data_IF_354922545817
#
_entry.id   IF_354922545817
#
_cell.length_a   1.000
_cell.length_b   1.000
_cell.length_c   1.000
_cell.angle_alpha   90.00
_cell.angle_beta   90.00
_cell.angle_gamma   90.00
#
_symmetry.space_group_name_H-M   'P 1'
#
loop_
_entity.id
_entity.type
_entity.pdbx_description
1 polymer ?
#
# COMPACT_ATOMS: atom_id res chain seq x y z
N UNK A 1 -5.41 11.05 6.69
CA UNK A 1 -5.24 12.32 7.52
C UNK A 1 -3.91 11.98 8.36
N UNK A 2 -3.07 13.37 9.02
CA UNK A 2 -2.18 13.01 9.36
C UNK A 2 -2.27 12.15 10.95
N UNK A 3 -2.94 12.00 11.31
CA UNK A 3 -3.24 11.24 12.74
C UNK A 3 -2.97 9.64 12.09
N UNK A 4 -3.41 9.03 10.94
CA UNK A 4 -3.44 7.78 10.64
C UNK A 4 -1.57 7.75 10.38
N UNK A 5 -1.46 8.12 9.62
CA UNK A 5 0.20 8.39 8.90
C UNK A 5 0.91 8.14 11.02
N UNK A 6 0.71 9.02 11.32
CA UNK A 6 1.55 8.94 12.75
C UNK A 6 0.81 7.49 13.38
N UNK A 7 0.04 6.92 13.94
CA UNK A 7 -0.23 5.98 13.75
C UNK A 7 0.39 4.80 12.93
N UNK A 8 0.09 4.50 11.83
CA UNK A 8 0.98 3.82 10.87
C UNK A 8 2.61 3.50 11.51
N UNK A 9 3.09 4.94 11.40
CA UNK A 9 4.35 5.35 11.63
C UNK A 9 4.86 4.87 12.78
N UNK A 10 4.25 4.82 14.43
CA UNK A 10 4.83 4.25 15.77
C UNK A 10 4.67 2.77 15.44
N UNK A 11 3.95 1.89 14.66
CA UNK A 11 4.44 0.41 14.70
C UNK A 11 3.61 -0.19 15.39
N UNK A 12 2.97 -0.01 15.74
CA UNK A 12 1.95 -0.08 17.18
C UNK A 12 0.70 -0.92 16.86
N UNK A 13 0.09 -2.39 16.68
CA UNK A 13 -0.77 -2.74 16.81
C UNK A 13 -1.62 -3.67 17.63
N UNK A 14 -2.91 -4.07 17.70
CA UNK A 14 -3.64 -4.79 18.79
C UNK A 14 -3.11 -5.88 18.61
N UNK A 15 -3.16 -6.50 19.83
CA UNK A 15 -2.51 -8.23 19.99
C UNK A 15 -3.63 -8.87 19.03
N UNK A 16 -4.90 -8.33 19.02
CA UNK A 16 -5.79 -9.32 18.81
C UNK A 16 -5.63 -9.08 16.91
N UNK A 17 -5.67 -8.05 16.47
CA UNK A 17 -5.66 -8.06 15.01
C UNK A 17 -4.65 -8.67 14.29
N UNK A 18 -3.09 -8.59 15.06
CA UNK A 18 -1.75 -9.34 14.50
C UNK A 18 -2.49 -10.57 14.65
N UNK A 19 -2.77 -11.21 16.14
CA UNK A 19 -3.02 -12.61 15.69
C UNK A 19 -4.08 -13.51 14.71
N UNK A 20 -5.35 -12.73 14.58
CA UNK A 20 -6.12 -12.77 13.09
C UNK A 20 -5.48 -12.98 12.29
N UNK A 21 -4.62 -11.71 11.65
CA UNK A 21 -4.17 -11.70 10.36
C UNK A 21 -2.83 -12.00 9.93
N UNK A 22 -1.91 -11.91 10.69
CA UNK A 22 -0.57 -12.94 10.48
C UNK A 22 -0.19 -14.12 11.18
N UNK A 23 0.28 -14.85 9.95
CA UNK A 23 0.63 -16.35 10.50
C UNK A 23 1.65 -16.09 11.71
N UNK A 24 1.17 -17.03 12.07
CA UNK A 24 2.60 -17.59 13.53
C UNK A 24 3.84 -17.09 13.20
N UNK A 25 4.44 -17.35 11.96
CA UNK A 25 5.78 -17.57 11.11
C UNK A 25 6.35 -15.93 11.23
N UNK A 26 5.45 -15.12 10.32
CA UNK A 26 5.36 -13.80 10.62
C UNK A 26 5.65 -13.08 11.72
N UNK A 27 4.65 -13.30 12.52
CA UNK A 27 4.85 -12.52 13.36
C UNK A 27 5.98 -13.08 14.14
N UNK A 28 6.67 -14.16 14.20
CA UNK A 28 7.14 -14.28 15.07
C UNK A 28 8.62 -13.77 14.76
N UNK A 29 8.46 -13.72 13.52
CA UNK A 29 9.62 -12.69 12.73
C UNK A 29 9.65 -11.57 12.87
N UNK A 30 8.43 -10.77 12.68
CA UNK A 30 8.49 -8.94 12.10
C UNK A 30 7.78 -8.66 13.62
N UNK A 31 7.53 -9.41 14.79
CA UNK A 31 6.82 -8.64 15.45
C UNK A 31 7.08 -8.44 16.85
N UNK A 32 7.75 -8.27 17.54
CA UNK A 32 8.05 -7.82 19.10
C UNK A 32 6.61 -7.44 19.85
N UNK A 33 6.71 -8.25 20.85
CA UNK A 33 5.54 -8.64 21.92
C UNK A 33 6.05 -7.25 23.06
N UNK A 34 4.61 -6.66 23.35
CA UNK A 34 5.07 -5.51 24.31
C UNK A 34 5.27 -6.06 25.29
N UNK A 35 5.95 -5.50 26.41
CA UNK A 35 6.40 -6.42 27.65
C UNK A 35 6.42 -5.10 28.52
N UNK A 36 5.81 -3.98 28.70
CA UNK A 36 4.87 -2.78 29.36
C UNK A 36 3.84 -3.71 29.89
N UNK A 37 3.63 -2.67 31.34
CA UNK A 37 2.28 -3.05 32.07
C UNK A 37 1.14 -2.51 31.35
N UNK A 38 1.48 -1.34 30.62
CA UNK A 38 0.19 -0.53 29.92
C UNK A 38 -0.08 -1.13 28.80
N UNK A 39 0.87 -1.97 28.19
CA UNK A 39 0.42 -2.21 26.35
C UNK A 39 0.35 -3.45 26.22
N UNK A 40 0.33 -4.78 27.47
CA UNK A 40 0.40 -6.03 27.14
C UNK A 40 -0.35 -6.46 26.42
N UNK A 41 -1.39 -5.98 25.53
CA UNK A 41 -2.09 -6.23 24.43
C UNK A 41 -1.86 -5.45 22.82
N UNK A 42 -0.34 -5.23 22.68
CA UNK A 42 0.23 -4.58 21.71
C UNK A 42 1.28 -5.50 21.16
N UNK A 43 1.47 -5.76 20.02
CA UNK A 43 2.75 -5.84 19.43
C UNK A 43 3.28 -4.48 18.61
N UNK A 44 4.44 -4.86 18.52
CA UNK A 44 5.42 -3.07 17.59
C UNK A 44 5.93 -4.34 16.64
N UNK A 45 5.90 -3.72 15.25
CA UNK A 45 6.53 -4.27 14.65
C UNK A 45 8.22 -3.61 15.06
N UNK A 46 8.88 -5.05 14.15
CA UNK A 46 10.42 -5.15 14.05
C UNK A 46 11.22 -3.86 13.80
N UNK A 47 12.32 -3.22 14.60
CA UNK A 47 12.85 -2.04 14.30
C UNK A 47 13.52 -1.70 12.44
N UNK A 48 13.74 -3.02 12.59
CA UNK A 48 14.44 -3.27 11.11
C UNK A 48 13.67 -3.61 9.84
N UNK A 49 13.10 -3.52 10.32
CA UNK A 49 11.81 -3.73 9.24
C UNK A 49 10.73 -2.32 8.88
N UNK A 50 10.42 -1.48 9.97
CA UNK A 50 9.85 -0.54 10.33
C UNK A 50 11.02 0.75 9.66
N UNK A 51 12.15 0.60 10.24
CA UNK A 51 13.26 1.15 9.04
C UNK A 51 12.94 1.21 7.62
N UNK A 52 12.16 0.52 7.18
CA UNK A 52 12.54 0.00 5.19
C UNK A 52 11.06 0.42 4.62
N UNK A 53 10.28 0.99 6.11
CA UNK A 53 9.08 1.63 5.49
C UNK A 53 8.86 3.22 5.80
N UNK A 54 8.30 3.56 4.39
CA UNK A 54 8.23 5.03 4.49
C UNK A 54 6.51 5.22 4.82
N UNK A 55 5.96 6.39 5.41
CA UNK A 55 4.53 6.47 5.31
C UNK A 55 4.44 8.10 5.26
N UNK A 56 3.93 8.43 4.55
CA UNK A 56 3.54 9.62 3.54
C UNK A 56 1.86 9.72 3.67
N UNK A 57 1.41 11.01 3.88
CA UNK A 57 0.27 11.49 3.29
C UNK A 57 0.28 12.18 1.98
N UNK A 58 -0.43 11.56 0.87
CA UNK A 58 -0.49 11.56 -0.18
C UNK A 58 -1.88 11.77 -1.19
N UNK A 59 -2.48 12.87 -1.87
CA UNK A 59 -3.52 13.15 -2.46
C UNK A 59 -3.37 12.11 -3.93
N UNK A 60 -4.04 11.66 -4.46
CA UNK A 60 -3.97 10.53 -5.35
C UNK A 60 -4.60 11.84 -6.63
N UNK A 61 -5.59 12.63 -6.44
CA UNK A 61 -5.93 13.50 -7.17
C UNK A 61 -5.04 14.53 -7.92
N UNK A 62 -4.50 15.24 -6.69
CA UNK A 62 -3.59 16.54 -7.01
C UNK A 62 -2.23 16.58 -6.50
N UNK A 63 -1.49 15.22 -5.64
CA UNK A 63 -0.30 15.01 -5.56
C UNK A 63 0.70 14.87 -6.79
N UNK A 64 1.89 14.75 -6.58
CA UNK A 64 3.06 14.32 -7.54
C UNK A 64 3.94 13.71 -6.54
N UNK A 65 5.13 12.84 -6.36
CA UNK A 65 5.48 12.49 -5.86
C UNK A 65 7.20 13.35 -6.53
N UNK A 66 7.93 13.91 -5.05
CA UNK A 66 8.78 14.51 -5.46
C UNK A 66 10.01 14.02 -5.76
N UNK A 67 10.61 14.02 -6.83
CA UNK A 67 11.96 13.76 -7.83
C UNK A 67 11.63 12.58 -8.69
N UNK A 68 12.81 12.00 -9.26
CA UNK A 68 12.91 10.50 -10.41
C UNK A 68 12.31 9.17 -9.14
N UNK A 69 11.12 9.30 -9.00
CA UNK A 69 10.67 7.48 -8.13
C UNK A 69 10.46 6.65 -9.03
N UNK A 70 10.36 5.29 -9.23
CA UNK A 70 10.12 4.25 -9.55
C UNK A 70 9.86 3.22 -8.86
N UNK A 71 8.79 2.53 -9.00
CA UNK A 71 8.35 1.50 -8.19
C UNK A 71 8.48 0.29 -9.20
N UNK A 72 8.55 -1.09 -8.08
CA UNK A 72 8.76 -2.41 -8.71
C UNK A 72 6.91 -2.70 -8.31
N UNK A 73 6.61 -2.60 -7.66
CA UNK A 73 4.80 -2.98 -7.47
C UNK A 73 4.18 -1.90 -6.96
N UNK A 74 3.04 -1.04 -7.14
CA UNK A 74 2.01 -0.43 -6.63
C UNK A 74 0.67 -1.02 -6.36
N UNK A 75 0.65 -0.81 -5.72
CA UNK A 75 -1.05 -1.68 -4.90
C UNK A 75 -1.83 -0.51 -4.71
N UNK A 76 -2.84 -0.28 -5.55
CA UNK A 76 -3.96 0.71 -5.48
C UNK A 76 -5.41 -0.16 -5.34
N UNK A 77 -5.42 -0.93 -3.95
CA UNK A 77 -6.30 -1.96 -3.80
C UNK A 77 -7.63 -0.84 -2.97
N UNK A 78 -8.76 -1.10 -3.43
CA UNK A 78 -10.23 -0.40 -3.33
C UNK A 78 -10.38 0.95 -2.45
N UNK A 79 -9.41 1.40 -3.70
CA UNK A 79 -9.45 3.17 -3.44
C UNK A 79 -10.20 3.75 -4.98
N UNK A 80 -10.56 2.79 -6.25
CA UNK A 80 -10.59 3.66 -7.26
C UNK A 80 -12.01 3.62 -7.20
N UNK A 81 -12.76 2.38 -6.42
CA UNK A 81 -14.52 2.58 -6.12
C UNK A 81 -15.25 3.98 -5.55
N UNK A 82 -14.17 5.08 -5.00
CA UNK A 82 -14.36 6.31 -4.60
C UNK A 82 -14.59 7.19 -5.33
N UNK A 83 -13.93 7.02 -6.78
CA UNK A 83 -13.73 7.80 -7.79
C UNK A 83 -14.61 7.41 -9.33
N UNK A 84 -15.09 8.95 -9.50
CA UNK A 84 -15.77 8.63 -11.27
C UNK A 84 -14.60 7.68 -11.74
N UNK A 85 -15.46 7.21 -12.84
CA UNK A 85 -14.41 6.76 -13.92
C UNK A 85 -13.13 7.28 -14.61
N UNK A 86 -13.31 8.69 -14.33
CA UNK A 86 -12.49 10.01 -15.82
C UNK A 86 -11.48 10.22 -14.81
N UNK A 87 -11.58 10.32 -13.29
CA UNK A 87 -10.52 10.32 -12.20
C UNK A 87 -10.04 9.59 -11.74
N UNK A 88 -10.67 8.28 -11.82
CA UNK A 88 -10.23 6.93 -11.69
C UNK A 88 -8.86 7.14 -12.72
N UNK A 89 -9.20 6.95 -14.06
CA UNK A 89 -8.30 6.78 -15.09
C UNK A 89 -6.91 7.42 -14.93
N UNK A 90 -7.36 9.13 -14.50
CA UNK A 90 -6.00 9.94 -14.90
C UNK A 90 -5.69 9.48 -13.19
N UNK A 91 -6.00 9.21 -11.96
CA UNK A 91 -5.40 8.46 -10.90
C UNK A 91 -4.29 7.74 -11.51
N UNK A 92 -4.89 6.09 -12.30
CA UNK A 92 -3.88 4.69 -12.66
C UNK A 92 -3.10 5.41 -13.54
N UNK A 93 -3.42 6.65 -14.58
CA UNK A 93 -2.02 7.30 -15.63
C UNK A 93 -0.84 7.58 -15.15
N UNK A 94 -1.64 8.12 -13.89
CA UNK A 94 -0.30 8.78 -12.77
C UNK A 94 0.44 8.34 -12.42
N UNK A 95 0.17 7.17 -11.63
CA UNK A 95 0.69 5.93 -10.60
C UNK A 95 1.60 5.18 -12.05
N UNK A 96 1.20 5.05 -13.26
CA UNK A 96 1.62 4.56 -14.00
C UNK A 96 3.03 4.87 -14.69
N UNK A 97 3.53 6.23 -14.38
CA UNK A 97 4.42 7.03 -14.49
C UNK A 97 5.66 6.56 -13.44
N UNK A 98 5.18 6.40 -12.18
CA UNK A 98 6.11 5.89 -11.36
C UNK A 98 6.42 4.51 -11.21
N UNK A 99 5.44 3.96 -12.22
CA UNK A 99 5.78 2.02 -12.17
C UNK A 99 7.38 2.48 -13.31
N UNK A 100 7.58 1.60 -12.81
CA UNK A 100 9.13 1.19 -13.82
C UNK A 100 8.68 -0.08 -14.93
N UNK A 101 9.58 0.17 -16.02
CA UNK A 101 9.15 -1.09 -17.01
C UNK A 101 9.60 -2.36 -16.54
N UNK A 102 8.31 -2.96 -17.12
CA UNK A 102 8.08 -4.51 -16.11
C UNK A 102 7.87 -4.40 -14.90
N UNK A 103 7.49 -2.85 -14.37
CA UNK A 103 6.54 -3.32 -12.95
C UNK A 103 5.13 -3.97 -12.75
N UNK A 104 4.74 -4.00 -11.83
CA UNK A 104 3.17 -4.57 -11.69
C UNK A 104 2.45 -3.32 -10.88
N UNK A 105 1.25 -2.98 -11.71
CA UNK A 105 0.24 -2.50 -10.53
C UNK A 105 -0.86 -3.55 -10.10
N UNK A 106 -1.19 -3.24 -9.16
CA UNK A 106 -2.54 -3.94 -8.58
C UNK A 106 -3.33 -3.68 -7.53
N UNK A 107 -4.91 -3.92 -8.48
CA UNK A 107 -5.71 -3.18 -7.83
C UNK A 107 -6.94 -4.13 -6.61
N UNK A 108 -7.92 -3.82 -6.46
CA UNK A 108 -9.03 -4.37 -6.14
C UNK A 108 -9.49 -5.35 -7.17
N UNK A 109 -10.17 -6.66 -6.49
CA UNK A 109 -11.08 -7.81 -7.11
C UNK A 109 -12.15 -6.92 -7.58
N UNK A 110 -12.65 -6.20 -7.40
CA UNK A 110 -13.58 -5.83 -8.02
C UNK A 110 -13.89 -4.21 -8.50
N UNK A 111 -12.33 -3.71 -8.70
CA UNK A 111 -12.01 -2.26 -9.49
C UNK A 111 -11.73 -3.13 -10.55
N UNK A 112 -11.76 -2.05 -11.80
CA UNK A 112 -11.06 -2.45 -13.09
C UNK A 112 -10.32 -1.31 -13.60
N UNK A 113 -9.43 -1.15 -14.34
CA UNK A 113 -8.49 -0.41 -15.24
C UNK A 113 -9.46 0.34 -16.36
N UNK A 114 -9.43 1.40 -16.48
CA UNK A 114 -10.41 1.60 -17.58
C UNK A 114 -9.23 1.67 -19.26
N UNK A 115 -9.22 1.12 -20.22
CA UNK A 115 -8.02 1.21 -20.98
C UNK A 115 -6.88 1.18 -20.61
N UNK A 116 -6.52 -0.40 -20.58
CA UNK A 116 -4.87 -0.12 -19.75
C UNK A 116 -3.64 -0.33 -20.93
N UNK A 117 -4.83 -0.61 -21.61
CA UNK A 117 -3.56 -0.31 -23.10
C UNK A 117 -2.86 0.92 -23.31
N UNK A 118 -3.57 2.12 -23.29
CA UNK A 118 -3.40 3.44 -23.04
C UNK A 118 -2.63 4.17 -22.82
N UNK A 119 -2.38 3.12 -20.91
CA UNK A 119 -1.74 3.71 -20.30
C UNK A 119 -0.17 2.31 -20.17
N UNK A 120 0.02 1.64 -21.33
CA UNK A 120 1.14 0.65 -21.05
C UNK A 120 0.86 -0.02 -20.50
N UNK A 121 -0.22 -0.50 -20.08
CA UNK A 121 -0.30 -1.90 -19.16
C UNK A 121 -0.62 -2.99 -19.94
N UNK A 122 -0.52 -4.26 -19.73
CA UNK A 122 -0.63 -5.18 -19.95
C UNK A 122 -1.60 -6.05 -19.06
N UNK A 123 -2.81 -6.57 -19.22
CA UNK A 123 -3.26 -7.36 -17.87
C UNK A 123 -2.49 -8.77 -18.11
N UNK A 124 -2.59 -9.52 -16.99
CA UNK A 124 -1.64 -10.54 -16.22
C UNK A 124 -2.86 -11.07 -15.61
N UNK A 125 -3.63 -10.53 -14.73
CA UNK A 125 -4.59 -11.48 -14.01
C UNK A 125 -6.07 -10.52 -13.57
N UNK A 126 -6.61 -11.15 -13.50
CA UNK A 126 -8.12 -10.25 -12.76
C UNK A 126 -7.55 -8.62 -12.34
N UNK A 127 -7.07 -8.97 -11.63
CA UNK A 127 -6.26 -7.60 -10.66
C UNK A 127 -5.00 -7.19 -10.82
N UNK A 128 -4.35 -7.62 -11.98
CA UNK A 128 -2.81 -7.36 -11.77
C UNK A 128 -2.77 -7.06 -13.50
N UNK A 129 -1.87 -6.00 -13.50
CA UNK A 129 -1.48 -5.38 -14.85
C UNK A 129 0.22 -5.08 -14.78
N UNK A 130 0.71 -5.33 -15.70
CA UNK A 130 2.31 -5.14 -15.85
C UNK A 130 2.60 -3.84 -16.92
N UNK A 131 3.62 -3.00 -16.36
CA UNK A 131 3.99 -2.67 -17.18
C UNK A 131 5.07 -2.37 -18.40
#
# INVERSE_FOLDING_TARGET
SQQCVERAASGIFLKATVDRQVSPFLKQKYFLRSTGLENKDNYRIHPKLASQIKFRQFNLVDSSLAGRVEFDFIFLRNVLIYFEADTGFEIVKRLTEYLRKGGYLVIGLSETVRDPLLLGLSRVDNSVFKK
#
